data_IF_353545320075
#
_entry.id   IF_353545320075
#
_cell.length_a   1.000
_cell.length_b   1.000
_cell.length_c   1.000
_cell.angle_alpha   90.00
_cell.angle_beta   90.00
_cell.angle_gamma   90.00
#
_symmetry.space_group_name_H-M   'P 1'
#
loop_
_entity.id
_entity.type
_entity.pdbx_description
1 polymer ?
#
# COMPACT_ATOMS: atom_id res chain seq x y z
N UNK A 1 37.09 5.06 -45.04
CA UNK A 1 37.04 3.73 -43.41
C UNK A 1 36.95 5.06 -41.97
N UNK A 2 36.44 6.44 -42.49
CA UNK A 2 36.84 7.49 -41.29
C UNK A 2 34.75 7.31 -41.30
N UNK A 3 34.40 7.50 -41.99
CA UNK A 3 32.90 7.62 -41.80
C UNK A 3 31.76 6.84 -41.00
N UNK A 4 31.92 5.53 -40.97
CA UNK A 4 31.58 4.28 -40.14
C UNK A 4 31.78 4.73 -38.79
N UNK A 5 33.10 5.78 -38.32
CA UNK A 5 33.47 5.95 -37.11
C UNK A 5 32.68 6.90 -35.87
N UNK A 6 31.57 7.71 -36.88
CA UNK A 6 30.66 8.39 -36.33
C UNK A 6 29.76 8.30 -35.86
N UNK A 7 29.06 7.38 -36.68
CA UNK A 7 27.60 6.72 -36.25
C UNK A 7 27.90 5.96 -35.04
N UNK A 8 28.58 5.26 -34.84
CA UNK A 8 28.49 4.57 -33.46
C UNK A 8 28.53 5.07 -32.13
N UNK A 9 29.77 6.30 -31.61
CA UNK A 9 29.57 7.35 -30.94
C UNK A 9 28.40 7.83 -30.94
N UNK A 10 27.76 8.37 -31.59
CA UNK A 10 26.62 9.37 -32.10
C UNK A 10 24.97 7.81 -31.78
N UNK A 11 24.98 7.08 -32.17
CA UNK A 11 24.22 5.61 -31.74
C UNK A 11 24.26 5.46 -30.10
N UNK A 12 25.17 4.93 -29.85
CA UNK A 12 24.96 5.04 -28.23
C UNK A 12 25.18 5.83 -27.32
N UNK A 13 25.48 7.42 -27.65
CA UNK A 13 24.42 8.30 -27.41
C UNK A 13 23.41 8.48 -26.72
N UNK A 14 22.59 8.42 -28.11
CA UNK A 14 21.21 8.35 -28.09
C UNK A 14 20.81 7.34 -27.59
N UNK A 15 21.05 6.28 -27.56
CA UNK A 15 20.74 5.21 -26.77
C UNK A 15 21.03 5.59 -25.18
N UNK A 16 21.68 6.25 -24.78
CA UNK A 16 22.03 6.60 -23.31
C UNK A 16 21.09 7.39 -23.04
N UNK A 17 20.96 8.44 -24.05
CA UNK A 17 19.60 9.78 -23.58
C UNK A 17 18.41 9.20 -23.19
N UNK A 18 18.17 7.95 -24.37
CA UNK A 18 16.84 7.11 -23.97
C UNK A 18 16.71 6.54 -23.21
N UNK A 19 17.79 6.22 -22.28
CA UNK A 19 17.76 4.83 -21.31
C UNK A 19 17.82 5.63 -19.97
N UNK A 20 18.44 7.09 -20.21
CA UNK A 20 18.72 7.94 -18.81
C UNK A 20 17.45 8.30 -18.90
N UNK A 21 16.12 8.82 -19.71
CA UNK A 21 14.98 9.72 -20.17
C UNK A 21 13.91 8.81 -19.30
N UNK A 22 14.01 7.29 -19.89
CA UNK A 22 13.27 6.21 -18.57
C UNK A 22 13.54 6.47 -17.73
N UNK A 23 14.98 6.47 -16.91
CA UNK A 23 15.02 6.06 -15.79
C UNK A 23 14.93 7.71 -15.16
N UNK A 24 14.84 8.77 -15.36
CA UNK A 24 14.56 9.58 -14.89
C UNK A 24 12.85 9.86 -14.46
N UNK A 25 12.37 9.54 -15.20
CA UNK A 25 10.81 9.24 -15.07
C UNK A 25 10.49 8.07 -14.30
N UNK A 26 10.48 7.18 -14.05
CA UNK A 26 10.91 5.86 -12.94
C UNK A 26 11.08 6.33 -12.00
N UNK A 27 12.21 7.09 -11.67
CA UNK A 27 12.65 7.34 -10.27
C UNK A 27 11.39 8.73 -9.86
N UNK A 28 10.86 9.28 -10.86
CA UNK A 28 10.28 10.36 -10.28
C UNK A 28 8.66 9.63 -9.74
N UNK A 29 7.78 9.08 -10.75
CA UNK A 29 7.48 8.36 -10.38
C UNK A 29 7.34 7.46 -8.81
N UNK A 30 8.22 6.79 -8.98
CA UNK A 30 8.43 6.24 -7.36
C UNK A 30 8.73 7.23 -6.00
N UNK A 31 8.87 8.16 -6.49
CA UNK A 31 8.91 9.40 -5.50
C UNK A 31 7.53 10.17 -5.05
N UNK A 32 6.73 10.75 -6.51
CA UNK A 32 5.13 10.72 -5.88
C UNK A 32 4.68 9.67 -5.54
N UNK A 33 4.83 8.34 -5.76
CA UNK A 33 3.93 7.48 -5.31
C UNK A 33 4.28 7.07 -3.51
N UNK A 34 5.34 7.81 -3.47
CA UNK A 34 6.05 7.52 -1.82
C UNK A 34 5.64 8.58 -0.87
N UNK A 35 5.22 9.42 -1.61
CA UNK A 35 4.88 10.77 -0.92
C UNK A 35 3.32 10.83 -0.97
N UNK A 36 2.79 10.47 -1.81
CA UNK A 36 1.43 9.67 -2.00
C UNK A 36 0.90 8.51 -0.68
N UNK A 37 1.78 7.88 -0.41
CA UNK A 37 1.60 6.65 -0.23
C UNK A 37 1.43 6.89 1.86
N UNK A 38 2.42 7.74 2.20
CA UNK A 38 2.81 8.46 3.24
C UNK A 38 1.96 8.47 4.17
N UNK A 39 0.84 8.99 4.01
CA UNK A 39 0.02 9.41 4.89
C UNK A 39 -0.91 8.45 5.75
N UNK A 40 -0.97 7.00 4.43
CA UNK A 40 -2.07 5.93 4.69
C UNK A 40 -1.15 5.07 5.06
N UNK A 41 0.37 5.03 4.68
CA UNK A 41 1.29 4.33 5.54
C UNK A 41 1.32 4.66 7.01
N UNK A 42 1.03 5.86 7.21
CA UNK A 42 1.29 6.37 8.78
C UNK A 42 0.52 5.92 9.72
N UNK A 43 -0.46 6.29 9.36
CA UNK A 43 -2.03 5.44 9.70
C UNK A 43 -2.18 4.16 10.12
N UNK A 44 -1.64 3.19 8.86
CA UNK A 44 -1.51 1.76 9.13
C UNK A 44 -0.45 1.51 10.29
N UNK A 45 1.00 2.29 10.40
CA UNK A 45 1.67 1.29 10.93
C UNK A 45 1.60 1.80 12.67
N UNK A 46 0.63 3.41 12.94
CA UNK A 46 0.63 3.40 14.12
C UNK A 46 -0.61 2.82 15.08
N UNK A 47 -1.61 2.47 13.51
CA UNK A 47 -2.46 1.51 14.35
C UNK A 47 -2.36 0.31 14.80
N UNK A 48 -0.98 -0.44 13.98
CA UNK A 48 -0.24 -1.35 14.18
C UNK A 48 0.30 -1.07 15.68
N UNK A 49 1.18 -0.18 15.60
CA UNK A 49 2.28 -0.46 16.73
C UNK A 49 1.44 -0.33 18.00
N UNK A 50 0.11 0.81 17.89
CA UNK A 50 -0.69 1.45 19.30
C UNK A 50 -1.24 -0.01 19.73
N UNK A 51 -1.72 -0.80 18.43
CA UNK A 51 -3.12 -2.04 18.78
C UNK A 51 -4.21 -1.52 18.49
N UNK A 52 -4.76 -0.04 17.64
CA UNK A 52 -6.08 0.16 17.84
C UNK A 52 -6.16 0.48 16.75
N UNK A 53 -7.27 0.12 16.14
CA UNK A 53 -7.88 -0.18 14.83
C UNK A 53 -8.38 1.44 14.32
N UNK A 54 -8.94 2.35 15.60
CA UNK A 54 -8.93 3.76 15.40
C UNK A 54 -7.56 4.58 14.40
N UNK A 55 -6.95 4.03 14.64
CA UNK A 55 -6.20 5.00 13.71
C UNK A 55 -5.93 4.58 12.34
N UNK A 56 -6.35 3.38 11.80
CA UNK A 56 -6.66 2.89 10.46
C UNK A 56 -7.46 3.82 9.28
N UNK A 57 -6.85 4.01 8.36
CA UNK A 57 -7.56 5.34 7.44
C UNK A 57 -8.40 4.51 6.47
N UNK A 58 -9.68 4.86 6.22
CA UNK A 58 -10.92 5.03 5.93
C UNK A 58 -11.04 3.80 4.71
N UNK A 59 -12.10 3.06 4.61
CA UNK A 59 -11.87 1.76 3.20
C UNK A 59 -12.05 3.07 1.82
N UNK A 60 -12.76 3.84 2.35
CA UNK A 60 -12.53 5.15 0.71
C UNK A 60 -11.36 5.46 0.46
N UNK A 61 -10.43 5.81 1.20
CA UNK A 61 -8.96 6.71 0.99
C UNK A 61 -8.13 5.35 0.40
N UNK A 62 -8.48 4.16 0.80
CA UNK A 62 -7.44 2.76 0.64
C UNK A 62 -8.09 2.42 -0.98
N UNK A 63 -9.47 2.53 -1.28
CA UNK A 63 -9.94 2.18 -2.26
C UNK A 63 -9.42 3.26 -3.17
N UNK A 64 -9.61 4.32 -3.17
CA UNK A 64 -9.20 5.98 -4.04
C UNK A 64 -8.00 5.77 -4.10
N UNK A 65 -7.26 5.57 -3.16
CA UNK A 65 -5.70 4.77 -3.59
C UNK A 65 -5.04 3.74 -4.41
N UNK A 66 -5.88 2.67 -5.03
CA UNK A 66 -5.96 1.69 -5.51
C UNK A 66 -5.37 2.38 -7.25
N UNK A 67 -5.74 3.35 -7.75
CA UNK A 67 -5.49 4.25 -8.94
C UNK A 67 -4.04 4.34 -9.07
N UNK A 68 -3.42 4.96 -7.80
CA UNK A 68 -1.84 5.50 -7.75
C UNK A 68 -0.74 3.77 -7.67
N UNK A 69 -1.71 2.69 -7.60
CA UNK A 69 -0.67 1.75 -7.39
C UNK A 69 -0.68 1.26 -8.87
N UNK A 70 0.47 0.47 -9.20
CA UNK A 70 0.83 -0.11 -10.48
C UNK A 70 0.06 -1.09 -11.14
N UNK A 71 -0.41 -1.26 -11.89
CA UNK A 71 -1.38 -2.32 -12.32
C UNK A 71 -1.32 -3.53 -12.16
N UNK A 72 -0.08 -3.68 -12.66
CA UNK A 72 0.32 -5.44 -11.59
C UNK A 72 0.02 -5.81 -10.66
N UNK A 73 0.35 -4.43 -9.57
CA UNK A 73 0.32 -4.79 -8.62
C UNK A 73 -1.31 -4.55 -7.45
N UNK A 74 -2.02 -4.17 -8.47
CA UNK A 74 -3.49 -3.22 -7.91
C UNK A 74 -4.81 -3.98 -7.20
N UNK A 75 -4.45 -5.61 -8.40
CA UNK A 75 -5.11 -6.83 -8.02
C UNK A 75 -4.92 -7.10 -6.36
N UNK A 76 -3.42 -7.73 -5.96
CA UNK A 76 -3.30 -7.84 -4.59
C UNK A 76 -3.62 -6.71 -3.56
N UNK A 77 -3.00 -5.79 -4.08
CA UNK A 77 -3.31 -4.29 -3.48
C UNK A 77 -5.04 -4.67 -3.24
N UNK A 78 -6.04 -4.52 -3.51
CA UNK A 78 -7.35 -4.51 -3.74
C UNK A 78 -7.76 -5.58 -2.52
N UNK A 79 -7.26 -6.84 -2.95
CA UNK A 79 -7.53 -8.35 -2.11
C UNK A 79 -6.77 -7.98 -0.96
N UNK A 80 -5.84 -7.44 -0.21
CA UNK A 80 -5.44 -6.64 0.89
C UNK A 80 -6.31 -5.52 1.67
N UNK A 81 -6.81 -5.25 0.99
CA UNK A 81 -7.61 -3.96 1.35
C UNK A 81 -8.94 -4.62 1.64
N UNK A 82 -9.42 -5.68 0.68
CA UNK A 82 -10.83 -6.20 1.34
C UNK A 82 -10.51 -7.12 2.67
N UNK A 83 -9.23 -7.56 2.35
CA UNK A 83 -9.30 -8.38 3.53
C UNK A 83 -9.00 -7.64 4.96
N UNK A 84 -8.68 -6.54 4.99
CA UNK A 84 -8.51 -5.77 6.11
C UNK A 84 -9.91 -5.35 6.54
N UNK A 85 -10.79 -4.66 5.67
CA UNK A 85 -12.29 -4.42 5.71
C UNK A 85 -13.14 -4.92 6.22
N UNK A 86 -13.09 -6.55 6.00
CA UNK A 86 -13.68 -8.06 6.63
C UNK A 86 -13.06 -8.27 8.00
N UNK A 87 -12.35 -8.21 8.00
CA UNK A 87 -11.56 -8.25 9.29
C UNK A 87 -11.96 -7.53 10.55
N UNK A 88 -11.72 -5.68 10.00
CA UNK A 88 -12.86 -5.15 11.04
C UNK A 88 -13.78 -5.13 10.96
N UNK A 89 -14.68 -5.54 10.08
CA UNK A 89 -16.48 -5.62 10.02
C UNK A 89 -16.55 -6.74 11.30
N UNK A 90 -15.70 -7.98 11.29
CA UNK A 90 -15.69 -9.18 12.14
C UNK A 90 -15.27 -8.88 13.65
N UNK A 91 -14.03 -7.86 13.58
CA UNK A 91 -13.74 -7.36 14.67
C UNK A 91 -14.89 -6.51 15.56
N UNK A 92 -15.70 -5.89 14.81
CA UNK A 92 -17.20 -4.59 15.51
C UNK A 92 -18.19 -6.06 15.66
N UNK A 93 -18.45 -7.13 15.24
CA UNK A 93 -19.07 -8.02 15.17
C UNK A 93 -19.31 -8.89 16.24
N UNK A 94 -17.59 -9.39 16.74
CA UNK A 94 -17.18 -10.12 17.63
C UNK A 94 -17.58 -9.32 18.99
N UNK A 95 -17.11 -7.99 19.08
CA UNK A 95 -17.98 -7.35 20.40
C UNK A 95 -19.41 -7.03 20.57
N UNK A 96 -19.61 -7.78 21.46
CA UNK A 96 -21.18 -8.89 21.77
C UNK A 96 -21.74 -7.56 23.36
N UNK A 97 -22.60 -7.00 23.04
CA UNK A 97 -23.42 -6.54 24.44
C UNK A 97 -23.63 -7.83 25.47
N UNK A 98 -22.98 -7.96 26.34
CA UNK A 98 -23.56 -8.89 27.47
C UNK A 98 -24.54 -7.90 28.27
N UNK A 99 -25.76 -8.76 28.31
CA UNK A 99 -26.70 -7.99 29.15
C UNK A 99 -26.61 -8.39 30.53
N UNK A 100 -26.42 -9.07 30.72
CA UNK A 100 -25.76 -10.18 32.55
C UNK A 100 -24.88 -8.50 33.42
N UNK A 101 -23.81 -8.34 32.05
CA UNK A 101 -22.84 -8.07 32.95
C UNK A 101 -22.51 -6.51 32.73
N UNK A 102 -23.28 -6.17 31.70
CA UNK A 102 -23.90 -4.53 31.36
C UNK A 102 -22.47 -4.36 30.53
N UNK A 103 -21.49 -4.99 30.22
CA UNK A 103 -20.31 -4.84 29.65
C UNK A 103 -20.24 -5.17 28.04
N UNK A 104 -19.46 -4.86 27.13
CA UNK A 104 -18.91 -5.51 26.05
C UNK A 104 -18.06 -6.26 26.73
N UNK A 105 -18.12 -7.95 25.99
CA UNK A 105 -17.47 -8.75 25.59
C UNK A 105 -16.76 -9.11 24.38
N UNK A 106 -15.77 -9.61 24.59
CA UNK A 106 -15.12 -10.08 23.21
C UNK A 106 -15.19 -11.83 23.01
N UNK A 107 -15.70 -12.44 22.01
CA UNK A 107 -15.91 -13.50 22.51
C UNK A 107 -14.86 -14.26 22.54
N UNK A 108 -14.81 -14.98 23.38
CA UNK A 108 -13.83 -15.56 24.63
C UNK A 108 -12.44 -16.68 23.48
N UNK A 109 -13.04 -16.91 21.91
CA UNK A 109 -12.15 -17.50 21.23
C UNK A 109 -11.59 -16.73 19.98
N UNK A 110 -11.78 -15.42 20.04
CA UNK A 110 -11.47 -14.63 18.64
C UNK A 110 -10.18 -13.57 18.80
N UNK A 111 -8.98 -14.12 17.80
CA UNK A 111 -8.56 -13.46 17.61
C UNK A 111 -8.77 -12.58 15.92
N UNK A 112 -7.92 -11.24 16.76
CA UNK A 112 -8.02 -10.17 15.60
C UNK A 112 -7.36 -10.10 14.58
N UNK A 113 -8.15 -10.34 13.34
CA UNK A 113 -6.74 -10.79 12.33
C UNK A 113 -6.49 -9.24 11.63
N UNK A 114 -6.88 -8.19 12.19
CA UNK A 114 -7.00 -6.81 11.35
C UNK A 114 -5.57 -6.26 11.30
N UNK A 115 -4.67 -6.49 12.20
CA UNK A 115 -3.35 -6.42 12.62
C UNK A 115 -2.48 -6.75 11.41
N UNK A 116 -2.70 -8.08 11.38
CA UNK A 116 -1.90 -8.63 9.93
C UNK A 116 -2.61 -8.55 8.72
N UNK A 117 -3.89 -7.94 8.46
CA UNK A 117 -4.69 -7.57 7.41
C UNK A 117 -3.97 -6.06 7.51
N UNK A 118 -3.63 -5.01 7.72
CA UNK A 118 -3.11 -3.82 8.01
C UNK A 118 -1.61 -3.98 7.01
N UNK A 119 -0.68 -4.94 8.11
CA UNK A 119 0.69 -5.38 7.66
C UNK A 119 0.58 -5.46 6.09
N UNK A 120 -0.60 -6.40 5.49
CA UNK A 120 -0.21 -6.74 4.53
C UNK A 120 -0.73 -5.33 3.02
N UNK A 121 -1.43 -4.57 3.51
CA UNK A 121 -1.76 -3.52 2.85
C UNK A 121 -0.15 -2.65 2.88
N UNK A 122 0.28 -2.02 4.32
CA UNK A 122 1.54 -1.69 4.37
C UNK A 122 2.70 -2.13 3.55
N UNK A 123 2.48 -3.38 2.87
CA UNK A 123 3.54 -3.99 1.59
C UNK A 123 3.67 -3.27 0.39
N UNK A 124 2.09 -2.91 0.00
CA UNK A 124 2.00 -2.25 -0.93
C UNK A 124 2.10 -0.80 -1.22
N UNK A 125 2.22 -0.12 -0.07
CA UNK A 125 2.61 1.39 0.21
C UNK A 125 3.80 1.81 0.33
N UNK A 126 4.57 1.01 0.03
CA UNK A 126 6.04 0.88 0.24
C UNK A 126 6.82 0.57 -1.34
N UNK A 127 7.02 1.71 -2.66
CA UNK A 127 8.20 1.29 -3.39
C UNK A 127 9.56 1.67 -3.29
N UNK A 128 10.05 0.45 -3.24
CA UNK A 128 12.06 0.96 -3.29
C UNK A 128 12.55 1.18 -4.39
#
# INVERSE_FOLDING_TARGET
MIEQSIYVPLLTFLVGLVVGHRFALSRDKRKEFNEASVPLFEKLYNGVQSSSTSFFPDNLQLELFSSHVPFHKRYFYKQAVISLTDSLKADKEAVKWNSDEAEMQLDKGYESQSFKSAEKVMKYLKRK
#
